data_IF_573154048986
#
_entry.id   IF_573154048986
#
_cell.length_a   1.000
_cell.length_b   1.000
_cell.length_c   1.000
_cell.angle_alpha   90.00
_cell.angle_beta   90.00
_cell.angle_gamma   90.00
#
_symmetry.space_group_name_H-M   'P 1'
#
loop_
_entity.id
_entity.type
_entity.pdbx_description
1 polymer ?
#
# COMPACT_ATOMS: atom_id res chain seq x y z
N UNK A 1 28.63 -14.38 -30.47
CA UNK A 1 27.85 -14.24 -31.84
C UNK A 1 27.83 -12.67 -32.25
N UNK A 2 27.78 -11.53 -31.35
CA UNK A 2 27.97 -10.22 -32.21
C UNK A 2 29.80 -10.06 -31.97
N UNK A 3 30.34 -10.47 -30.92
CA UNK A 3 31.66 -10.14 -31.09
C UNK A 3 32.48 -10.75 -32.31
N UNK A 4 31.89 -11.65 -32.73
CA UNK A 4 32.50 -12.42 -34.02
C UNK A 4 32.21 -10.92 -35.49
N UNK A 5 30.71 -10.94 -35.25
CA UNK A 5 30.15 -10.00 -36.54
C UNK A 5 31.11 -8.59 -36.03
N UNK A 6 31.42 -8.15 -35.01
CA UNK A 6 32.57 -7.11 -35.00
C UNK A 6 33.68 -7.25 -35.65
N UNK A 7 34.43 -8.17 -35.52
CA UNK A 7 35.81 -8.33 -36.03
C UNK A 7 35.61 -8.52 -37.75
N UNK A 8 34.46 -9.06 -38.24
CA UNK A 8 34.55 -9.27 -39.64
C UNK A 8 33.66 -8.01 -40.38
N UNK A 9 33.30 -6.67 -39.72
CA UNK A 9 32.62 -5.47 -39.80
C UNK A 9 33.99 -3.90 -40.43
N UNK A 10 34.15 -4.07 -41.29
CA UNK A 10 35.32 -3.69 -42.36
C UNK A 10 34.28 -1.78 -41.83
N UNK A 11 34.97 -0.86 -41.72
CA UNK A 11 35.06 0.24 -41.04
C UNK A 11 33.62 1.22 -41.16
N UNK A 12 32.73 0.73 -41.99
CA UNK A 12 31.66 1.52 -42.85
C UNK A 12 30.24 0.63 -42.51
N UNK A 13 30.10 -0.41 -41.62
CA UNK A 13 28.62 -1.02 -41.78
C UNK A 13 28.10 -0.93 -40.10
N UNK A 14 26.67 -0.18 -40.45
CA UNK A 14 26.24 -0.37 -39.01
C UNK A 14 25.74 -1.27 -38.61
N UNK A 15 26.53 -1.53 -37.22
CA UNK A 15 26.48 -2.64 -36.91
C UNK A 15 24.87 -2.73 -35.78
N UNK A 16 23.78 -3.19 -36.12
CA UNK A 16 22.69 -2.78 -34.79
C UNK A 16 22.72 -3.43 -33.45
N UNK A 17 23.54 -2.73 -32.40
CA UNK A 17 23.31 -2.95 -30.88
C UNK A 17 22.00 -2.99 -30.30
N UNK A 18 20.98 -2.52 -30.89
CA UNK A 18 19.58 -2.65 -30.57
C UNK A 18 19.08 -3.73 -29.72
N UNK A 19 19.59 -4.57 -29.71
CA UNK A 19 18.81 -6.25 -29.24
C UNK A 19 19.84 -6.72 -28.00
N UNK A 20 21.54 -6.40 -28.17
CA UNK A 20 22.25 -6.16 -27.22
C UNK A 20 21.46 -5.11 -25.93
N UNK A 21 21.31 -3.79 -26.52
CA UNK A 21 20.92 -2.71 -25.22
C UNK A 21 19.41 -3.27 -24.77
N UNK A 22 18.64 -4.01 -25.31
CA UNK A 22 17.30 -4.19 -25.30
C UNK A 22 17.47 -5.40 -23.83
N UNK A 23 18.42 -6.21 -23.87
CA UNK A 23 18.86 -7.57 -23.01
C UNK A 23 19.75 -6.38 -21.90
N UNK A 24 20.67 -5.92 -21.58
CA UNK A 24 21.23 -5.25 -20.77
C UNK A 24 20.13 -4.46 -20.16
N UNK A 25 19.60 -3.58 -20.87
CA UNK A 25 18.05 -2.64 -19.34
C UNK A 25 17.23 -3.90 -19.06
N UNK A 26 16.96 -5.49 -20.10
CA UNK A 26 15.60 -6.29 -18.78
C UNK A 26 16.84 -6.94 -17.65
N UNK A 27 17.90 -7.28 -18.16
CA UNK A 27 18.81 -7.52 -16.90
C UNK A 27 19.03 -6.59 -15.99
N UNK A 28 19.50 -5.38 -15.96
CA UNK A 28 19.63 -4.39 -14.98
C UNK A 28 18.36 -4.22 -14.46
N UNK A 29 16.66 -4.30 -15.43
CA UNK A 29 15.79 -4.43 -13.77
C UNK A 29 15.29 -5.19 -13.14
N UNK A 30 16.06 -6.86 -13.72
CA UNK A 30 16.54 -8.09 -12.98
C UNK A 30 17.12 -8.00 -12.02
N UNK A 31 18.50 -7.30 -12.17
CA UNK A 31 19.46 -6.83 -10.70
C UNK A 31 18.86 -6.11 -9.68
N UNK A 32 17.79 -4.79 -10.13
CA UNK A 32 17.39 -4.19 -9.30
C UNK A 32 16.15 -4.81 -8.59
N UNK A 33 15.49 -6.00 -8.84
CA UNK A 33 14.20 -6.09 -8.34
C UNK A 33 15.08 -7.17 -7.67
N UNK A 34 16.59 -7.97 -7.58
CA UNK A 34 17.16 -8.81 -6.95
C UNK A 34 17.61 -7.94 -5.70
N UNK A 35 18.37 -6.93 -6.18
CA UNK A 35 18.83 -6.00 -4.95
C UNK A 35 17.66 -5.80 -3.66
N UNK A 36 16.73 -5.14 -4.72
CA UNK A 36 15.27 -4.79 -3.41
C UNK A 36 14.83 -6.02 -3.12
N UNK A 37 14.39 -7.14 -3.26
CA UNK A 37 14.51 -8.23 -2.90
C UNK A 37 15.48 -8.88 -1.74
N UNK A 38 16.65 -8.50 -2.28
CA UNK A 38 17.81 -8.89 -0.68
C UNK A 38 17.97 -7.81 0.12
N UNK A 39 17.11 -6.36 0.12
CA UNK A 39 17.31 -5.31 1.35
C UNK A 39 15.60 -5.87 1.88
N UNK A 40 14.50 -6.23 1.02
CA UNK A 40 14.07 -7.00 1.97
C UNK A 40 13.91 -8.20 2.63
N UNK A 41 15.08 -9.04 2.62
CA UNK A 41 15.32 -10.18 3.10
C UNK A 41 16.40 -9.64 4.36
N UNK A 42 16.83 -7.89 4.47
CA UNK A 42 18.07 -7.43 5.20
C UNK A 42 16.94 -7.49 6.00
N UNK A 43 15.18 -6.46 6.24
CA UNK A 43 14.66 -6.46 7.19
C UNK A 43 14.22 -7.86 8.30
N UNK A 44 14.32 -8.95 7.64
CA UNK A 44 13.86 -9.96 8.50
C UNK A 44 15.12 -10.00 9.39
N UNK A 45 16.82 -9.67 8.82
CA UNK A 45 17.58 -9.47 10.26
C UNK A 45 16.80 -8.36 11.30
N UNK A 46 16.58 -7.49 11.09
CA UNK A 46 15.85 -6.46 12.00
C UNK A 46 14.83 -7.01 13.39
N UNK A 47 14.45 -8.02 12.41
CA UNK A 47 13.60 -8.77 13.40
C UNK A 47 13.85 -9.18 14.64
N UNK A 48 15.17 -9.87 15.11
CA UNK A 48 15.71 -10.25 16.16
C UNK A 48 15.41 -9.22 16.87
N UNK A 49 15.30 -7.76 16.71
CA UNK A 49 14.50 -6.81 18.24
C UNK A 49 13.13 -7.91 18.73
N UNK A 50 13.23 -7.08 19.94
CA UNK A 50 11.99 -7.47 20.51
C UNK A 50 10.92 -6.62 20.47
N UNK A 51 11.30 -5.15 20.11
CA UNK A 51 10.44 -4.10 19.03
C UNK A 51 10.12 -4.47 18.29
N UNK A 52 10.76 -4.91 17.24
CA UNK A 52 9.89 -5.31 16.13
C UNK A 52 9.13 -6.08 15.63
N UNK A 53 9.36 -6.75 16.78
CA UNK A 53 8.12 -8.40 16.45
C UNK A 53 6.60 -7.57 17.05
N UNK A 54 6.82 -6.55 18.04
CA UNK A 54 5.30 -6.07 18.58
C UNK A 54 4.76 -4.48 17.61
N UNK A 55 5.66 -4.24 16.87
CA UNK A 55 5.01 -3.54 15.93
C UNK A 55 4.62 -4.25 14.51
N UNK A 56 5.15 -5.32 14.01
CA UNK A 56 4.68 -6.24 13.34
C UNK A 56 3.67 -6.85 13.98
N UNK A 57 3.41 -7.92 14.58
CA UNK A 57 2.28 -8.07 15.21
C UNK A 57 0.89 -6.89 15.18
N UNK A 58 1.28 -5.61 15.77
CA UNK A 58 0.09 -4.94 15.86
C UNK A 58 -0.19 -4.29 14.15
N UNK A 59 0.95 -4.02 13.43
CA UNK A 59 0.46 -3.99 11.73
C UNK A 59 -0.14 -5.26 11.17
N UNK A 60 0.01 -6.39 11.25
CA UNK A 60 -0.72 -7.36 11.11
C UNK A 60 -2.28 -7.70 11.66
N UNK A 61 -2.50 -7.27 12.75
CA UNK A 61 -3.69 -7.28 12.96
C UNK A 61 -4.53 -6.49 13.07
N UNK A 62 -3.93 -4.81 12.74
CA UNK A 62 -4.64 -3.64 11.61
C UNK A 62 -4.38 -3.78 10.15
N UNK A 63 -4.00 -4.67 9.76
CA UNK A 63 -4.02 -4.83 7.85
C UNK A 63 -5.54 -5.40 7.85
N UNK A 64 -5.92 -6.41 8.44
CA UNK A 64 -7.06 -7.10 8.57
C UNK A 64 -8.34 -6.33 8.45
N UNK A 65 -8.11 -5.38 9.44
CA UNK A 65 -9.53 -4.30 9.60
C UNK A 65 -9.51 -3.43 7.68
N UNK A 66 -7.59 -3.00 7.68
CA UNK A 66 -7.59 -1.81 6.71
C UNK A 66 -8.30 -2.54 5.38
N UNK A 67 -7.84 -3.27 5.23
CA UNK A 67 -7.67 -4.04 3.79
C UNK A 67 -9.35 -3.73 2.88
N UNK A 68 -10.32 -4.35 3.81
CA UNK A 68 -11.68 -3.86 2.98
C UNK A 68 -11.66 -2.04 2.47
N UNK A 69 -11.61 -1.42 3.16
CA UNK A 69 -11.30 -0.07 3.51
C UNK A 69 -10.30 0.47 2.10
N UNK A 70 -9.34 -0.06 1.92
CA UNK A 70 -8.19 0.13 1.16
C UNK A 70 -9.03 -0.53 -0.42
N UNK A 71 -9.97 -1.51 -0.24
CA UNK A 71 -10.08 -2.26 -1.25
C UNK A 71 -11.57 -1.42 -2.44
N UNK A 72 -12.38 -0.88 -1.45
CA UNK A 72 -13.33 0.16 -1.71
C UNK A 72 -12.98 1.35 -2.40
N UNK A 73 -11.77 2.09 -1.20
CA UNK A 73 -10.59 3.47 -1.86
C UNK A 73 -10.10 3.08 -3.77
N UNK A 74 -9.63 1.94 -3.59
CA UNK A 74 -9.39 1.93 -5.37
C UNK A 74 -10.24 1.69 -6.04
N UNK A 75 -11.37 1.17 -5.85
CA UNK A 75 -12.58 1.02 -6.66
C UNK A 75 -13.30 2.73 -6.95
N UNK A 76 -13.17 2.84 -5.93
CA UNK A 76 -13.44 5.18 -5.78
C UNK A 76 -12.34 5.65 -6.97
N UNK A 77 -10.92 5.55 -7.23
CA UNK A 77 -10.25 5.81 -7.71
C UNK A 77 -10.25 5.53 -8.67
N UNK A 78 -10.68 4.69 -9.43
CA UNK A 78 -10.65 3.81 -10.61
C UNK A 78 -11.90 4.23 -11.34
N UNK A 79 -13.05 4.71 -10.75
CA UNK A 79 -14.26 5.88 -11.06
C UNK A 79 -13.75 6.96 -11.62
N UNK A 80 -13.08 7.96 -10.44
CA UNK A 80 -12.53 8.91 -10.75
C UNK A 80 -11.38 8.73 -12.52
N UNK A 81 -10.49 7.66 -12.13
CA UNK A 81 -9.66 7.65 -13.23
C UNK A 81 -10.59 7.32 -14.52
N UNK A 82 -11.51 6.83 -14.83
CA UNK A 82 -12.13 6.61 -16.03
C UNK A 82 -12.89 8.31 -16.28
N UNK A 83 -13.30 8.99 -15.77
CA UNK A 83 -13.86 10.30 -15.43
C UNK A 83 -13.21 11.10 -16.27
N UNK A 84 -11.96 11.14 -15.30
CA UNK A 84 -10.46 11.96 -15.48
C UNK A 84 -9.81 11.54 -17.37
N UNK A 85 -9.68 10.64 -17.46
CA UNK A 85 -9.70 9.61 -18.82
C UNK A 85 -10.22 10.27 -19.98
N UNK A 86 -11.78 10.36 -19.76
CA UNK A 86 -12.67 10.86 -21.53
C UNK A 86 -12.75 12.73 -20.59
N UNK A 87 -12.63 13.08 -19.64
CA UNK A 87 -12.25 14.45 -19.71
C UNK A 87 -11.53 15.14 -20.14
N UNK A 88 -9.71 14.68 -19.81
CA UNK A 88 -8.59 15.49 -19.93
C UNK A 88 -7.59 14.38 -20.87
N UNK A 89 -8.17 13.09 -21.72
CA UNK A 89 -6.79 11.97 -21.87
C UNK A 89 -6.60 12.61 -23.37
N UNK A 90 -7.32 13.77 -23.93
CA UNK A 90 -6.46 14.22 -24.85
C UNK A 90 -5.53 15.58 -25.26
N UNK A 91 -5.62 15.99 -24.21
CA UNK A 91 -5.21 16.89 -23.69
C UNK A 91 -3.33 17.08 -23.53
N UNK A 92 -3.51 15.77 -22.44
CA UNK A 92 -1.85 15.78 -22.16
C UNK A 92 -1.57 14.56 -21.62
N UNK A 93 0.02 14.44 -21.67
CA UNK A 93 0.37 12.70 -21.90
C UNK A 93 0.12 12.24 -20.30
N UNK A 94 0.06 12.55 -19.82
CA UNK A 94 -0.52 11.64 -18.25
C UNK A 94 -1.45 10.93 -17.89
N UNK A 95 -2.43 11.41 -18.99
CA UNK A 95 -3.75 11.03 -18.60
C UNK A 95 -4.32 10.76 -20.48
N UNK A 96 -3.06 9.92 -21.17
CA UNK A 96 -3.47 9.66 -22.09
C UNK A 96 -3.85 8.31 -22.55
N UNK A 97 -3.43 7.60 -21.17
CA UNK A 97 -3.84 6.25 -21.05
C UNK A 97 -4.39 5.79 -19.43
N UNK A 98 -5.25 5.13 -19.64
CA UNK A 98 -5.91 4.69 -18.18
C UNK A 98 -4.98 3.95 -17.19
N UNK A 99 -4.14 3.65 -17.62
CA UNK A 99 -3.34 3.21 -16.37
C UNK A 99 -1.86 4.21 -15.80
N UNK A 100 -1.45 5.38 -16.68
CA UNK A 100 -1.02 6.33 -16.68
C UNK A 100 -2.06 7.75 -15.53
N UNK A 101 -3.18 7.14 -15.95
CA UNK A 101 -4.40 8.13 -15.38
C UNK A 101 -4.35 7.62 -13.63
N UNK A 102 -4.87 6.32 -13.75
CA UNK A 102 -4.91 5.90 -12.43
C UNK A 102 -3.45 5.48 -11.40
N UNK A 103 -2.61 5.88 -12.40
CA UNK A 103 -0.94 6.09 -11.46
C UNK A 103 -0.73 7.34 -11.20
N UNK A 104 -1.04 8.68 -11.86
CA UNK A 104 -0.94 9.37 -11.82
C UNK A 104 -2.06 10.00 -10.46
N UNK A 105 -3.63 9.81 -10.15
CA UNK A 105 -4.69 9.99 -9.18
C UNK A 105 -3.98 9.44 -8.15
N UNK A 106 -3.92 8.48 -8.37
CA UNK A 106 -4.01 7.24 -7.08
C UNK A 106 -2.04 7.76 -6.38
N UNK A 107 -1.08 8.14 -6.72
CA UNK A 107 -0.15 8.80 -6.20
C UNK A 107 -0.20 10.36 -5.82
N UNK A 108 -1.10 11.17 -6.34
CA UNK A 108 -1.46 12.61 -6.14
C UNK A 108 -2.40 12.69 -4.80
N UNK A 109 -3.49 11.77 -4.90
CA UNK A 109 -4.16 11.30 -3.53
C UNK A 109 -3.60 11.00 -2.18
N UNK A 110 -2.30 10.15 -2.32
CA UNK A 110 -1.56 9.64 -1.48
C UNK A 110 -0.78 10.96 -0.84
N UNK A 111 -0.73 12.14 -1.83
CA UNK A 111 0.02 13.30 -1.91
C UNK A 111 1.58 12.99 -1.98
N UNK A 112 1.48 11.99 -2.75
CA UNK A 112 3.54 11.42 -3.24
C UNK A 112 3.36 11.90 -4.87
N UNK A 113 2.17 12.42 -5.76
CA UNK A 113 2.32 12.84 -6.42
C UNK A 113 1.67 14.12 -6.94
N UNK A 114 3.02 14.87 -8.08
CA UNK A 114 2.32 16.17 -8.27
C UNK A 114 1.50 16.00 -9.72
N UNK A 115 -0.08 16.88 -9.42
CA UNK A 115 -0.78 16.87 -10.48
C UNK A 115 -1.19 18.42 -10.85
N UNK A 116 -0.99 18.77 -11.87
CA UNK A 116 -0.80 19.82 -12.90
C UNK A 116 -2.14 20.44 -13.18
N UNK A 117 -2.66 20.97 -12.41
CA UNK A 117 -4.16 21.26 -12.07
C UNK A 117 -4.87 22.51 -13.24
N UNK A 118 -3.46 22.78 -13.79
CA UNK A 118 -3.41 24.06 -15.01
C UNK A 118 -4.43 22.90 -16.33
N UNK A 119 -3.90 22.19 -16.60
CA UNK A 119 -4.50 21.29 -17.65
C UNK A 119 -5.94 21.04 -17.44
N UNK A 120 -6.86 21.13 -15.86
CA UNK A 120 -7.78 21.05 -15.87
C UNK A 120 -8.82 22.34 -16.15
N UNK A 121 -8.15 23.27 -15.58
CA UNK A 121 -8.95 24.56 -16.01
C UNK A 121 -8.91 24.42 -17.14
N UNK A 122 -8.45 24.52 -18.28
CA UNK A 122 -7.80 24.80 -19.54
C UNK A 122 -8.39 24.21 -20.44
N UNK A 123 -9.06 22.43 -20.13
CA UNK A 123 -10.05 22.00 -20.33
C UNK A 123 -11.78 22.46 -20.17
N UNK A 124 -11.89 22.82 -18.97
CA UNK A 124 -13.41 23.35 -18.58
C UNK A 124 -13.24 24.62 -17.94
N UNK A 125 -13.78 25.37 -17.54
CA UNK A 125 -13.64 26.41 -16.32
C UNK A 125 -14.53 26.10 -15.25
N UNK A 126 -15.61 25.05 -15.17
CA UNK A 126 -16.61 24.93 -14.27
C UNK A 126 -15.94 23.27 -14.02
N UNK A 127 -16.29 22.20 -14.99
CA UNK A 127 -16.14 20.81 -14.72
C UNK A 127 -14.50 20.43 -14.17
N UNK A 128 -13.62 20.94 -15.02
CA UNK A 128 -12.46 20.96 -14.37
C UNK A 128 -12.31 20.82 -12.81
N UNK A 129 -12.06 22.12 -12.27
CA UNK A 129 -12.37 22.44 -10.41
C UNK A 129 -13.14 22.07 -9.85
N UNK A 130 -14.41 21.79 -10.06
CA UNK A 130 -15.93 21.06 -9.81
C UNK A 130 -15.02 19.37 -9.50
N UNK A 131 -15.09 18.83 -10.71
CA UNK A 131 -13.35 17.55 -10.66
C UNK A 131 -12.61 17.40 -9.89
N UNK A 132 -11.64 18.19 -9.49
CA UNK A 132 -10.89 18.72 -8.42
C UNK A 132 -11.26 18.54 -7.17
N UNK A 133 -12.31 19.53 -6.70
CA UNK A 133 -12.93 19.79 -5.48
C UNK A 133 -13.37 18.39 -4.86
N UNK A 134 -14.14 17.80 -5.72
CA UNK A 134 -14.75 16.29 -5.17
C UNK A 134 -13.98 15.20 -5.12
N UNK A 135 -12.84 15.34 -6.03
CA UNK A 135 -11.65 14.59 -5.60
C UNK A 135 -11.34 14.31 -4.36
N UNK A 136 -10.68 15.75 -4.19
CA UNK A 136 -10.10 15.91 -3.36
C UNK A 136 -11.10 15.58 -1.59
N UNK A 137 -12.22 16.45 -1.50
CA UNK A 137 -13.33 15.56 -0.41
C UNK A 137 -13.32 14.50 -0.28
N UNK A 138 -13.43 13.29 -1.72
CA UNK A 138 -13.46 11.82 -1.35
C UNK A 138 -12.27 11.55 -0.69
N UNK A 139 -10.84 11.95 -1.44
CA UNK A 139 -9.79 11.66 -0.27
C UNK A 139 -9.87 12.02 1.08
N UNK A 140 -10.37 12.87 1.62
CA UNK A 140 -10.58 13.46 2.89
C UNK A 140 -11.03 12.84 3.62
N UNK A 141 -12.77 11.88 2.59
CA UNK A 141 -13.02 11.42 3.58
C UNK A 141 -12.67 10.01 3.50
N UNK A 142 -12.17 9.49 2.72
CA UNK A 142 -11.08 8.16 2.66
C UNK A 142 -10.19 8.38 3.78
N UNK A 143 -9.80 9.34 4.21
CA UNK A 143 -8.81 9.66 5.05
C UNK A 143 -9.46 8.98 6.63
N UNK A 144 -10.56 9.97 6.81
CA UNK A 144 -11.20 9.52 7.93
C UNK A 144 -11.93 8.53 8.11
N UNK A 145 -11.79 8.11 7.07
CA UNK A 145 -12.78 6.50 7.28
C UNK A 145 -11.62 5.76 7.79
N UNK A 146 -10.09 5.50 7.14
CA UNK A 146 -9.02 4.90 7.61
C UNK A 146 -8.87 5.74 9.22
N UNK A 147 -9.22 7.00 9.83
CA UNK A 147 -8.72 6.54 11.22
C UNK A 147 -9.89 6.22 11.94
N UNK A 148 -11.08 6.30 11.79
CA UNK A 148 -12.13 5.30 12.19
C UNK A 148 -11.98 4.14 12.24
N UNK A 149 -11.56 3.49 11.67
CA UNK A 149 -11.17 1.70 10.95
C UNK A 149 -10.21 1.56 12.32
N UNK A 150 -8.76 2.57 12.52
CA UNK A 150 -7.59 2.17 13.36
C UNK A 150 -8.34 2.58 14.61
N UNK A 151 -9.20 3.51 15.45
CA UNK A 151 -9.52 3.82 16.67
C UNK A 151 -11.14 2.35 17.09
N UNK A 152 -11.67 2.13 15.85
CA UNK A 152 -12.58 0.83 16.17
C UNK A 152 -11.39 -0.01 16.58
N UNK A 153 -10.34 -0.63 15.61
CA UNK A 153 -9.50 -1.78 15.86
C UNK A 153 -8.48 -1.58 17.14
N UNK A 154 -8.13 -0.57 17.70
CA UNK A 154 -7.97 0.17 18.96
C UNK A 154 -8.32 -0.63 20.30
N UNK A 155 -10.03 -0.01 19.81
CA UNK A 155 -11.35 -0.50 20.96
C UNK A 155 -11.62 -1.69 20.85
N UNK A 156 -11.59 -2.10 19.66
CA UNK A 156 -11.80 -4.27 19.98
C UNK A 156 -10.66 -5.15 20.24
N UNK A 157 -9.65 -4.08 20.23
CA UNK A 157 -8.06 -4.79 21.36
C UNK A 157 -8.24 -4.85 22.43
N UNK A 158 -8.53 -3.26 22.89
CA UNK A 158 -8.87 -3.51 24.50
C UNK A 158 -9.48 -3.95 24.67
N UNK A 159 -11.03 -3.86 24.49
CA UNK A 159 -12.02 -5.00 24.56
C UNK A 159 -11.80 -6.39 25.51
N UNK A 160 -10.99 -7.04 24.05
CA UNK A 160 -10.84 -8.48 23.64
C UNK A 160 -9.80 -8.85 25.08
N UNK A 161 -8.80 -8.28 25.19
CA UNK A 161 -8.03 -8.11 26.36
C UNK A 161 -8.82 -8.20 28.38
N UNK A 162 -9.50 -7.48 27.96
CA UNK A 162 -10.31 -7.01 29.56
C UNK A 162 -11.18 -8.87 29.30
N UNK A 163 -11.66 -9.00 28.45
CA UNK A 163 -12.97 -10.42 28.42
C UNK A 163 -12.21 -11.38 29.09
N UNK A 164 -10.84 -11.51 28.58
CA UNK A 164 -9.82 -12.66 28.28
C UNK A 164 -9.06 -13.07 30.07
N UNK A 165 -9.17 -11.76 30.88
CA UNK A 165 -9.12 -11.61 31.67
C UNK A 165 -10.14 -12.02 32.79
N UNK A 166 -11.09 -11.54 32.04
CA UNK A 166 -12.58 -12.29 32.74
C UNK A 166 -12.89 -13.74 33.09
N UNK A 167 -12.32 -14.38 32.01
CA UNK A 167 -12.26 -15.65 31.98
C UNK A 167 -11.01 -16.53 32.50
N UNK A 168 -9.73 -15.73 32.57
CA UNK A 168 -8.72 -16.73 33.29
C UNK A 168 -8.62 -16.24 34.84
N UNK A 169 -9.81 -15.85 35.10
CA UNK A 169 -9.94 -15.61 36.90
C UNK A 169 -11.49 -15.64 37.31
N UNK A 170 -11.95 -16.68 36.62
CA UNK A 170 -13.58 -16.85 36.37
C UNK A 170 -13.82 -17.36 38.07
N UNK A 171 -14.39 -16.88 38.75
CA UNK A 171 -15.28 -16.78 40.32
C UNK A 171 -14.90 -18.42 40.60
N UNK A 172 -15.39 -19.48 39.82
CA UNK A 172 -15.02 -20.68 39.88
C UNK A 172 -13.61 -20.99 40.61
N UNK A 173 -12.56 -20.71 40.39
CA UNK A 173 -11.30 -20.92 40.53
C UNK A 173 -11.20 -19.92 42.01
N UNK A 174 -11.44 -19.17 42.07
CA UNK A 174 -11.37 -18.44 43.86
C UNK A 174 -12.70 -19.51 44.95
N UNK A 175 -13.18 -19.47 44.41
CA UNK A 175 -14.21 -20.67 44.90
C UNK A 175 -14.03 -21.90 44.81
N UNK A 176 -13.19 -22.91 44.19
CA UNK A 176 -12.49 -23.79 44.28
C UNK A 176 -11.05 -23.93 44.99
N UNK A 177 -10.10 -22.67 45.17
CA UNK A 177 -9.16 -22.06 46.22
C UNK A 177 -9.85 -22.18 47.83
N UNK A 178 -11.17 -21.35 47.34
CA UNK A 178 -11.47 -21.00 49.04
C UNK A 178 -11.86 -22.19 49.72
N UNK A 179 -12.75 -23.66 49.52
CA UNK A 179 -13.52 -24.50 49.17
C UNK A 179 -11.82 -25.42 50.09
N UNK A 180 -11.05 -26.09 49.12
CA UNK A 180 -9.95 -26.71 49.10
C UNK A 180 -8.79 -25.77 50.67
N UNK A 181 -9.15 -24.71 50.64
CA UNK A 181 -8.68 -23.83 52.07
C UNK A 181 -9.40 -24.85 53.46
N UNK A 182 -11.03 -24.11 53.23
CA UNK A 182 -11.81 -24.68 54.41
C UNK A 182 -11.60 -25.99 54.22
N UNK A 183 -11.21 -26.64 53.42
CA UNK A 183 -11.54 -28.48 53.73
C UNK A 183 -9.78 -28.84 54.35
N UNK A 184 -9.09 -27.80 54.37
CA UNK A 184 -7.44 -28.89 54.40
C UNK A 184 -7.18 -28.40 55.78
N UNK A 185 -7.75 -27.12 56.31
CA UNK A 185 -7.70 -26.40 57.85
C UNK A 185 -8.59 -27.04 58.66
N UNK A 186 -10.07 -28.04 58.41
CA UNK A 186 -10.95 -28.97 58.97
C UNK A 186 -10.69 -30.02 59.48
N UNK A 187 -9.16 -30.80 59.59
CA UNK A 187 -8.46 -31.63 60.36
C UNK A 187 -7.97 -31.41 61.35
#
# INVERSE_FOLDING_TARGET
>A
MLIKHLEEADGNEYVNFTWAAYWQVTLLHFIAALLCLSTFRAWKLLRFGRQFRSFEHTLIQASKALVPVTFIMVIVVIGFTGIAYVIIGHTSYPFSKMYYTFSTLFFNGIGLGELDYEVFFAVDYIIGPVFIIIYWLTFIIFLINVFITVINLAYENARDKVSLIHEEYTMTDYVKEEIKYHFTHRK
#
